data_IF_439765745952
#
_entry.id   IF_439765745952
#
_cell.length_a   1.000
_cell.length_b   1.000
_cell.length_c   1.000
_cell.angle_alpha   90.00
_cell.angle_beta   90.00
_cell.angle_gamma   90.00
#
_symmetry.space_group_name_H-M   'P 1'
#
loop_
_entity.id
_entity.type
_entity.pdbx_description
1 polymer ?
#
# COMPACT_ATOMS: atom_id res chain seq x y z
N UNK A 1 49.12 10.02 -30.72
CA UNK A 1 48.09 10.79 -29.38
C UNK A 1 46.73 10.07 -30.41
N UNK A 2 46.06 9.48 -29.32
CA UNK A 2 45.02 8.88 -30.18
C UNK A 2 43.14 9.86 -28.87
N UNK A 3 43.10 10.72 -29.91
CA UNK A 3 41.61 11.42 -29.41
C UNK A 3 40.40 10.59 -29.59
N UNK A 4 39.84 10.04 -28.34
CA UNK A 4 38.62 9.37 -28.19
C UNK A 4 37.94 10.41 -27.67
N UNK A 5 36.92 10.76 -28.47
CA UNK A 5 35.89 11.55 -28.71
C UNK A 5 34.66 10.68 -27.79
N UNK A 6 34.47 11.13 -26.48
CA UNK A 6 33.20 10.65 -25.65
C UNK A 6 31.72 11.75 -26.76
N UNK A 7 30.97 10.51 -26.76
CA UNK A 7 29.96 10.83 -27.41
C UNK A 7 28.69 11.03 -26.26
N UNK A 8 28.23 12.05 -26.00
CA UNK A 8 27.01 12.23 -24.86
C UNK A 8 26.09 11.48 -24.93
N UNK A 9 26.09 10.86 -23.77
CA UNK A 9 24.94 9.83 -23.10
C UNK A 9 23.23 9.75 -23.77
N UNK A 10 22.72 9.76 -24.47
CA UNK A 10 21.39 10.21 -24.98
C UNK A 10 20.65 9.63 -23.72
N UNK A 11 19.78 10.46 -23.09
CA UNK A 11 18.94 9.84 -21.73
C UNK A 11 17.75 8.77 -22.55
N UNK A 12 18.11 7.67 -21.83
CA UNK A 12 16.90 6.61 -22.09
C UNK A 12 15.88 6.87 -20.77
N UNK A 13 14.63 7.35 -22.31
CA UNK A 13 13.63 7.30 -21.90
C UNK A 13 13.06 5.84 -21.27
N UNK A 14 13.59 6.03 -19.72
CA UNK A 14 12.91 4.85 -19.44
C UNK A 14 11.79 5.07 -18.59
N UNK A 15 10.36 4.99 -19.13
CA UNK A 15 9.21 4.56 -18.16
C UNK A 15 9.63 3.89 -16.83
N UNK A 16 10.20 4.86 -15.71
CA UNK A 16 10.02 4.05 -14.80
C UNK A 16 9.11 3.86 -13.67
N UNK A 17 9.37 2.68 -13.97
CA UNK A 17 7.98 1.84 -13.08
C UNK A 17 7.81 1.80 -11.51
N UNK A 18 6.74 2.90 -11.13
CA UNK A 18 6.94 3.01 -9.89
C UNK A 18 6.58 1.54 -8.89
N UNK A 19 7.33 1.33 -8.30
CA UNK A 19 7.44 -0.21 -7.17
C UNK A 19 6.20 0.11 -6.41
N UNK A 20 6.02 -1.24 -6.35
CA UNK A 20 4.75 -1.46 -5.27
C UNK A 20 5.40 -1.22 -3.80
N UNK A 21 4.53 -0.35 -3.11
CA UNK A 21 4.66 0.37 -2.09
C UNK A 21 3.97 -0.91 -0.95
N UNK A 22 4.74 -0.71 0.28
CA UNK A 22 4.43 -1.69 1.78
C UNK A 22 4.80 -1.35 3.00
N UNK A 23 3.71 -0.65 3.50
CA UNK A 23 3.60 -0.64 4.88
C UNK A 23 3.64 -1.44 6.11
N UNK A 24 3.94 -1.38 6.78
CA UNK A 24 4.24 -1.90 7.78
C UNK A 24 4.09 -1.81 9.43
N UNK A 25 3.11 -2.62 10.17
CA UNK A 25 2.52 -1.92 11.25
C UNK A 25 1.93 -2.76 12.17
N UNK A 26 1.83 -2.37 13.29
CA UNK A 26 1.07 -3.80 14.77
C UNK A 26 0.18 -3.20 14.72
N UNK A 27 -1.33 -3.19 15.04
CA UNK A 27 -2.42 -2.88 15.67
C UNK A 27 -2.13 -2.71 16.70
N UNK A 28 -2.25 -1.57 17.28
CA UNK A 28 -2.64 -0.97 18.25
C UNK A 28 -3.63 -1.14 19.23
N UNK A 29 -3.35 -1.00 20.72
CA UNK A 29 -4.81 -0.88 21.50
C UNK A 29 -6.04 0.02 20.62
N UNK A 30 -5.55 1.03 20.06
CA UNK A 30 -6.67 2.26 19.80
C UNK A 30 -7.35 1.87 18.44
N UNK A 31 -6.43 0.54 17.69
CA UNK A 31 -7.22 0.01 16.52
C UNK A 31 -8.25 -1.27 16.49
N UNK A 32 -8.33 -1.10 18.16
CA UNK A 32 -9.68 -2.02 18.10
C UNK A 32 -11.17 -1.85 18.39
N UNK A 33 -12.35 -2.24 17.61
CA UNK A 33 -13.22 -1.26 17.55
C UNK A 33 -14.39 -2.09 18.06
N UNK A 34 -14.65 -3.56 17.62
CA UNK A 34 -15.33 -4.37 18.24
C UNK A 34 -15.14 -5.12 19.27
N UNK A 35 -15.80 -5.74 20.04
CA UNK A 35 -15.59 -6.81 21.04
C UNK A 35 -14.58 -7.53 21.14
N UNK A 36 -13.74 -7.96 21.86
CA UNK A 36 -12.45 -8.89 21.73
C UNK A 36 -11.25 -8.83 20.84
N UNK A 37 -11.42 -7.44 20.87
CA UNK A 37 -10.04 -6.95 20.14
C UNK A 37 -10.00 -6.62 18.70
N UNK A 38 -10.97 -7.34 18.33
CA UNK A 38 -11.20 -7.18 16.59
C UNK A 38 -11.18 -5.57 16.21
N UNK A 39 -10.68 -5.38 14.64
CA UNK A 39 -9.96 -4.43 14.42
C UNK A 39 -11.33 -4.06 13.60
N UNK A 40 -11.28 -3.20 12.98
CA UNK A 40 -12.51 -2.48 11.96
C UNK A 40 -12.00 -2.57 10.60
N UNK A 41 -12.88 -3.10 9.77
CA UNK A 41 -12.69 -3.24 8.22
C UNK A 41 -11.85 -2.07 7.57
N UNK A 42 -12.10 -0.94 8.20
CA UNK A 42 -12.08 0.84 7.60
C UNK A 42 -10.70 0.85 8.26
N UNK A 43 -10.11 0.43 9.27
CA UNK A 43 -8.55 0.91 9.40
C UNK A 43 -7.80 -0.18 7.86
N UNK A 44 -8.60 -0.71 7.23
CA UNK A 44 -7.26 -1.72 6.43
C UNK A 44 -7.89 -0.73 5.11
N UNK A 45 -8.62 0.11 4.88
CA UNK A 45 -9.16 1.09 3.76
C UNK A 45 -8.28 2.53 4.23
N UNK A 46 -7.55 2.83 5.38
CA UNK A 46 -7.46 3.96 5.93
C UNK A 46 -5.47 3.40 6.00
N UNK A 47 -4.95 2.26 5.74
CA UNK A 47 -3.29 1.69 5.59
C UNK A 47 -3.48 1.73 3.85
N UNK A 48 -4.47 1.57 2.91
CA UNK A 48 -4.17 1.65 1.42
C UNK A 48 -4.94 3.13 1.12
N UNK A 49 -4.78 4.09 1.79
CA UNK A 49 -4.67 5.29 1.72
C UNK A 49 -3.32 5.88 2.17
N UNK A 50 -2.78 5.71 2.82
CA UNK A 50 -1.37 5.81 2.92
C UNK A 50 -0.58 5.30 2.09
N UNK A 51 -0.59 4.16 1.91
CA UNK A 51 0.06 3.08 0.62
C UNK A 51 -0.26 4.06 -0.54
N UNK A 52 -1.39 4.82 -1.09
CA UNK A 52 -2.13 5.18 -2.64
C UNK A 52 -1.20 6.40 -2.51
N UNK A 53 -1.09 7.38 -1.21
CA UNK A 53 -0.67 8.74 -1.20
C UNK A 53 0.85 8.40 -1.60
N UNK A 54 1.78 7.24 -0.85
CA UNK A 54 3.27 7.21 -1.01
C UNK A 54 3.14 7.28 -2.56
N UNK A 55 2.46 6.01 -3.66
CA UNK A 55 2.31 5.69 -4.73
C UNK A 55 2.29 7.37 -5.30
N UNK A 56 1.28 8.21 -5.07
CA UNK A 56 1.46 9.44 -5.95
C UNK A 56 2.30 10.56 -5.78
N UNK A 57 2.97 10.47 -4.30
CA UNK A 57 4.07 11.48 -3.88
C UNK A 57 5.18 10.41 -5.03
N UNK A 58 5.82 9.47 -5.29
CA UNK A 58 6.26 8.84 -5.97
C UNK A 58 6.30 9.50 -7.67
N UNK A 59 4.80 9.25 -8.08
CA UNK A 59 4.32 9.17 -9.25
C UNK A 59 4.80 11.04 -9.45
N UNK A 60 3.86 11.65 -8.52
CA UNK A 60 4.02 13.17 -9.19
C UNK A 60 4.41 14.08 -8.27
N UNK A 61 4.97 13.48 -7.24
CA UNK A 61 5.70 14.81 -6.38
C UNK A 61 4.16 15.22 -5.33
N UNK A 62 3.51 14.82 -5.57
CA UNK A 62 2.35 15.23 -4.30
C UNK A 62 1.19 14.44 -3.94
N UNK A 63 0.66 14.48 -2.84
CA UNK A 63 0.18 13.65 -2.26
C UNK A 63 -1.15 13.02 -2.61
N UNK A 64 -1.62 14.04 -3.77
CA UNK A 64 -3.01 13.84 -4.68
C UNK A 64 -4.26 13.44 -3.59
N UNK A 65 -5.55 12.96 -4.18
CA UNK A 65 -6.63 12.29 -3.57
C UNK A 65 -7.20 10.87 -3.54
N UNK A 66 -7.70 10.47 -3.00
CA UNK A 66 -8.08 8.83 -3.09
C UNK A 66 -9.56 9.50 -3.37
N UNK A 67 -10.02 9.00 -4.73
CA UNK A 67 -11.46 9.23 -5.03
C UNK A 67 -12.61 7.82 -4.61
N UNK A 68 -12.30 6.76 -5.42
CA UNK A 68 -13.15 6.28 -4.82
C UNK A 68 -12.35 4.32 -4.83
N UNK A 69 -13.00 3.55 -4.01
CA UNK A 69 -12.90 2.12 -4.30
C UNK A 69 -14.06 1.54 -5.31
N UNK A 70 -13.24 1.00 -5.89
CA UNK A 70 -14.56 0.26 -6.73
C UNK A 70 -14.94 -1.31 -6.50
N UNK A 71 -14.27 -1.87 -5.71
CA UNK A 71 -14.43 -3.48 -4.68
C UNK A 71 -13.49 -3.33 -3.91
N UNK A 72 -13.87 -3.77 -2.43
CA UNK A 72 -13.54 -4.05 -1.36
C UNK A 72 -13.72 -5.41 -0.89
N UNK A 73 -12.91 -5.87 -0.50
CA UNK A 73 -13.32 -7.71 0.53
C UNK A 73 -12.51 -8.01 1.38
N UNK A 74 -13.46 -8.00 2.28
CA UNK A 74 -12.75 -7.85 3.97
C UNK A 74 -12.60 -9.96 4.07
N UNK A 75 -11.26 -10.40 4.13
CA UNK A 75 -11.18 -11.81 4.02
C UNK A 75 -11.00 -12.25 5.48
N UNK A 76 -10.53 -12.03 6.04
CA UNK A 76 -9.90 -12.46 7.42
C UNK A 76 -9.98 -11.35 8.74
N UNK A 77 -10.72 -11.96 9.56
CA UNK A 77 -10.60 -10.65 11.05
C UNK A 77 -9.11 -10.80 11.14
N UNK A 78 -8.92 -9.12 11.52
CA UNK A 78 -7.70 -8.65 12.59
C UNK A 78 -7.80 -8.43 13.44
N UNK A 79 -7.24 -8.58 14.27
CA UNK A 79 -7.01 -8.58 15.95
C UNK A 79 -6.54 -7.44 16.49
N UNK A 80 -6.40 -6.88 17.58
CA UNK A 80 -5.16 -6.14 18.47
C UNK A 80 -4.00 -6.87 18.83
N UNK A 81 -2.65 -6.43 18.57
CA UNK A 81 -1.60 -7.56 18.31
C UNK A 81 -1.14 -7.68 17.46
N UNK A 82 -1.79 -7.88 16.24
CA UNK A 82 -1.95 -8.63 14.68
C UNK A 82 -0.50 -7.90 14.18
N UNK A 83 0.45 -8.11 13.39
CA UNK A 83 0.88 -7.07 12.84
C UNK A 83 1.04 -7.30 11.08
N UNK A 84 0.36 -6.25 10.66
CA UNK A 84 0.10 -6.29 9.26
C UNK A 84 0.68 -5.50 8.01
N UNK A 85 0.91 -5.89 7.14
CA UNK A 85 1.46 -5.27 5.94
C UNK A 85 0.77 -5.24 4.51
N UNK A 86 0.78 -3.92 4.60
CA UNK A 86 -0.46 -3.54 3.83
C UNK A 86 0.63 -3.54 2.51
N UNK A 87 -0.22 -3.63 1.32
CA UNK A 87 0.89 -3.32 -0.49
C UNK A 87 -0.24 -2.82 -0.94
N UNK A 88 0.67 -1.99 -2.32
CA UNK A 88 0.00 -1.33 -3.41
C UNK A 88 0.52 -1.19 -4.51
N UNK A 89 -0.07 -0.95 -5.37
CA UNK A 89 0.40 -0.80 -6.51
C UNK A 89 -0.51 -0.18 -8.05
N UNK A 90 0.44 0.85 -9.06
CA UNK A 90 -0.48 1.58 -9.45
C UNK A 90 -0.61 0.09 -10.87
N UNK A 91 -1.75 -0.15 -11.38
CA UNK A 91 -2.36 -0.68 -12.41
C UNK A 91 -2.34 0.04 -13.96
N UNK A 92 -2.96 1.26 -13.82
CA UNK A 92 -3.11 1.99 -15.04
C UNK A 92 -3.00 3.84 -14.76
N UNK A 93 -2.17 4.60 -15.35
CA UNK A 93 -1.63 5.67 -15.30
C UNK A 93 -2.79 6.61 -16.41
N UNK A 94 -3.74 7.33 -16.10
CA UNK A 94 -4.13 8.46 -17.05
C UNK A 94 -3.83 9.82 -16.70
N UNK A 95 -3.76 10.72 -17.18
CA UNK A 95 -3.96 11.97 -17.43
C UNK A 95 -4.07 12.68 -15.86
N UNK A 96 -5.01 12.16 -15.11
CA UNK A 96 -5.08 12.88 -13.62
C UNK A 96 -5.49 11.66 -12.78
N UNK A 97 -6.13 10.56 -13.39
CA UNK A 97 -6.06 9.40 -12.19
C UNK A 97 -5.06 8.22 -12.25
N UNK A 98 -5.08 7.85 -11.04
CA UNK A 98 -4.56 6.56 -11.50
C UNK A 98 -5.68 5.29 -10.76
N UNK A 99 -5.48 4.15 -11.66
CA UNK A 99 -6.15 2.42 -10.46
C UNK A 99 -4.86 2.23 -9.96
N UNK A 100 -5.43 1.70 -8.78
CA UNK A 100 -4.61 1.10 -7.97
C UNK A 100 -4.91 -0.38 -7.58
N UNK A 101 -4.33 -1.31 -7.26
CA UNK A 101 -4.77 -2.38 -6.46
C UNK A 101 -3.78 -2.43 -4.83
N UNK A 102 -4.60 -3.07 -4.19
CA UNK A 102 -4.60 -3.07 -2.61
C UNK A 102 -4.19 -4.52 -2.41
N UNK A 103 -3.82 -4.80 -1.41
CA UNK A 103 -3.69 -6.01 -0.58
C UNK A 103 -3.33 -5.88 0.65
N UNK A 104 -3.82 -6.50 1.65
CA UNK A 104 -3.37 -6.42 3.24
C UNK A 104 -3.10 -7.73 3.71
N UNK A 105 -1.73 -8.14 4.80
CA UNK A 105 -1.57 -9.84 5.50
C UNK A 105 -1.33 -9.62 6.07
N UNK A 106 -1.70 -10.38 7.19
CA UNK A 106 -1.28 -10.49 8.49
C UNK A 106 -0.43 -11.43 8.65
N UNK A 107 0.81 -10.96 9.34
CA UNK A 107 1.94 -11.59 8.95
C UNK A 107 2.58 -12.25 10.64
N UNK A 108 2.21 -11.46 11.69
CA UNK A 108 2.07 -11.90 13.33
C UNK A 108 0.97 -12.54 13.67
N UNK A 109 0.47 -12.83 14.63
CA UNK A 109 -0.61 -13.05 15.25
C UNK A 109 -0.28 -13.44 16.95
N UNK A 110 -1.41 -12.87 17.76
CA UNK A 110 -1.06 -13.04 19.04
C UNK A 110 -1.76 -14.56 18.96
N UNK A 111 -1.63 -15.31 19.77
CA UNK A 111 -1.97 -16.93 19.98
C UNK A 111 -2.63 -17.36 21.54
N UNK A 112 -2.10 -16.59 22.32
CA UNK A 112 -2.14 -17.10 23.98
C UNK A 112 -3.98 -16.84 24.56
N UNK A 113 -4.61 -16.21 23.27
CA UNK A 113 -6.31 -16.54 23.83
C UNK A 113 -6.87 -17.44 23.27
N UNK A 114 -6.02 -17.89 21.97
CA UNK A 114 -6.78 -19.11 21.33
C UNK A 114 -6.44 -20.78 21.48
N UNK A 115 -5.12 -20.61 22.36
CA UNK A 115 -4.60 -21.92 22.08
C UNK A 115 -4.40 -22.08 24.04
N UNK A 116 -4.54 -22.95 24.50
CA UNK A 116 -5.04 -23.03 26.26
C UNK A 116 -3.59 -23.31 26.59
N UNK A 117 -2.89 -23.25 27.76
CA UNK A 117 -1.78 -23.18 28.18
C UNK A 117 -0.94 -21.77 27.70
N UNK A 118 -0.93 -21.15 26.77
CA UNK A 118 0.04 -20.48 26.57
C UNK A 118 -0.37 -18.55 27.37
N UNK A 119 0.90 -18.34 27.60
CA UNK A 119 0.55 -16.88 28.01
C UNK A 119 -0.23 -15.84 26.99
N UNK A 120 -0.96 -14.94 27.70
CA UNK A 120 -2.13 -14.28 26.57
C UNK A 120 -0.75 -13.47 25.60
N UNK A 121 0.37 -13.40 25.96
CA UNK A 121 1.15 -12.41 25.16
C UNK A 121 1.50 -13.57 24.43
N UNK A 122 1.76 -14.64 24.04
CA UNK A 122 2.19 -15.49 23.34
C UNK A 122 2.02 -15.27 22.09
N UNK A 123 2.81 -14.96 21.12
CA UNK A 123 2.17 -14.74 19.31
C UNK A 123 3.72 -15.75 18.22
N UNK A 124 3.23 -16.01 17.03
CA UNK A 124 3.94 -16.64 16.75
C UNK A 124 3.75 -15.87 14.96
N UNK A 125 4.67 -16.00 13.90
CA UNK A 125 5.44 -15.45 12.94
C UNK A 125 4.65 -17.07 12.35
N UNK A 126 3.52 -16.20 11.07
CA UNK A 126 2.99 -17.13 10.31
C UNK A 126 3.73 -17.43 8.88
N UNK A 127 4.00 -18.80 8.71
CA UNK A 127 4.89 -18.82 7.58
C UNK A 127 4.44 -18.87 6.49
N UNK A 128 2.79 -18.96 6.05
CA UNK A 128 1.87 -18.41 5.29
C UNK A 128 1.36 -17.08 6.06
N UNK A 129 1.78 -16.18 5.32
CA UNK A 129 0.76 -14.61 5.40
C UNK A 129 -0.44 -14.98 5.36
N UNK A 130 -1.80 -14.56 6.39
CA UNK A 130 -3.14 -14.59 5.64
C UNK A 130 -3.66 -13.09 5.57
N UNK A 131 -4.20 -13.57 3.98
CA UNK A 131 -4.89 -12.09 3.31
C UNK A 131 -5.86 -11.56 3.92
N UNK A 132 -6.41 -10.93 4.74
CA UNK A 132 -7.16 -10.27 5.24
C UNK A 132 -8.16 -9.01 4.87
N UNK A 133 -7.79 -8.36 3.72
CA UNK A 133 -8.16 -7.25 2.75
C UNK A 133 -7.69 -7.31 1.50
N UNK A 134 -8.64 -6.74 0.60
CA UNK A 134 -8.28 -6.85 -0.62
C UNK A 134 -9.33 -5.96 -0.81
N UNK A 135 -8.13 -4.84 -2.28
CA UNK A 135 -9.18 -3.64 -2.77
C UNK A 135 -8.57 -3.13 -3.87
N UNK A 136 -9.63 -2.55 -4.57
CA UNK A 136 -9.13 -1.68 -5.67
C UNK A 136 -9.74 -0.33 -5.80
N UNK A 137 -9.18 0.88 -6.63
CA UNK A 137 -9.66 1.94 -6.44
C UNK A 137 -8.66 2.75 -6.90
N UNK A 138 -9.24 4.21 -7.53
CA UNK A 138 -8.67 5.47 -8.61
C UNK A 138 -8.54 6.34 -7.44
N UNK A 139 -7.13 6.94 -7.48
CA UNK A 139 -6.80 8.04 -7.19
C UNK A 139 -6.50 9.18 -7.98
N UNK A 140 -6.65 10.57 -7.71
CA UNK A 140 -6.37 11.29 -8.31
C UNK A 140 -5.30 12.64 -8.06
N UNK A 141 -4.34 13.21 -8.97
CA UNK A 141 -3.53 14.23 -8.75
C UNK A 141 -4.33 15.25 -10.09
N UNK A 142 -4.76 16.26 -9.86
CA UNK A 142 -5.13 17.46 -10.63
C UNK A 142 -3.26 18.10 -11.29
N UNK A 143 -4.01 18.61 -12.84
CA UNK A 143 -3.11 18.43 -13.53
C UNK A 143 -1.68 19.59 -13.33
N UNK A 144 -2.35 20.86 -12.16
CA UNK A 144 -1.53 21.85 -11.63
C UNK A 144 -0.95 21.50 -10.44
N UNK A 145 -1.13 20.02 -9.93
CA UNK A 145 -0.11 19.15 -8.96
C UNK A 145 0.72 18.07 -8.98
N UNK A 146 0.74 17.78 -10.40
CA UNK A 146 1.66 16.89 -11.21
C UNK A 146 2.83 17.71 -11.31
N UNK A 147 4.06 17.70 -10.55
CA UNK A 147 5.56 18.45 -10.38
C UNK A 147 6.47 17.41 -11.00
N UNK A 148 6.19 16.00 -11.93
CA UNK A 148 7.21 15.75 -13.08
C UNK A 148 6.68 15.50 -14.07
N UNK A 149 7.16 16.38 -15.02
CA UNK A 149 7.03 16.50 -16.66
C UNK A 149 6.78 14.48 -16.45
N UNK A 150 6.58 14.71 -17.92
CA UNK A 150 6.31 12.81 -18.53
C UNK A 150 6.09 11.98 -17.50
N UNK A 151 5.84 12.13 -16.11
CA UNK A 151 5.17 10.53 -15.55
C UNK A 151 3.59 10.75 -15.65
N UNK A 152 3.07 10.98 -16.38
CA UNK A 152 1.88 11.08 -16.86
C UNK A 152 1.46 10.68 -18.85
N UNK A 153 0.91 10.36 -19.19
CA UNK A 153 0.54 9.97 -20.77
C UNK A 153 0.10 11.78 -21.27
N UNK A 154 0.51 12.09 -21.83
CA UNK A 154 0.41 13.65 -22.45
C UNK A 154 -1.23 13.75 -22.97
N UNK A 155 -1.50 14.83 -22.81
CA UNK A 155 -3.02 14.77 -23.64
C UNK A 155 -3.13 14.83 -25.02
#
# INVERSE_FOLDING_TARGET
MNNKTISPNTPQSGHHSIPEVLIRLRMSAHDGHYAGGLVDGARMLALFGDVATELLIRLDGDEGLFRTYDAVEFLAPVKVGDYIEATGRIVEIGKSSCKMEFEARKVIRLIGRDEGGLAESSAEVLKTPIIVCKARGVCVTPKGLQRFPGSRPSP
#
